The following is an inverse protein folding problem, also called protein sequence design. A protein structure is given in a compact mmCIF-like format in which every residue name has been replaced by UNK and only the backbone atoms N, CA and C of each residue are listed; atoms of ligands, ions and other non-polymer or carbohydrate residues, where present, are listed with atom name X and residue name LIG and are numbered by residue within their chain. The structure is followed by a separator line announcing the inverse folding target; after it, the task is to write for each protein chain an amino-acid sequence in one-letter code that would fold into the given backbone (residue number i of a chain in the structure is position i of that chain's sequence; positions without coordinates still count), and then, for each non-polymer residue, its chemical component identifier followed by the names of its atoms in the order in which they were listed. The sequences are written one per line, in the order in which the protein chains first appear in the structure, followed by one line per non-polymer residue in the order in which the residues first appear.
data_IF_165987762175
#
_entry.id   IF_165987762175
#
_cell.length_a   1.000
_cell.length_b   1.000
_cell.length_c   1.000
_cell.angle_alpha   90.00
_cell.angle_beta   90.00
_cell.angle_gamma   90.00
#
_symmetry.space_group_name_H-M   'P 1'
#
loop_
_entity.id
_entity.type
_entity.pdbx_description
1 polymer ?
#
# COMPACT_ATOMS: atom_id res chain seq x y z
N UNK A 1 13.02 14.45 10.30
CA UNK A 1 11.60 14.51 10.71
C UNK A 1 11.00 13.10 10.36
N UNK A 2 11.56 12.02 11.41
CA UNK A 2 11.25 10.98 11.32
C UNK A 2 9.66 10.44 11.63
N UNK A 3 9.41 9.55 10.57
CA UNK A 3 8.10 8.53 10.25
C UNK A 3 7.32 8.37 11.57
N UNK A 4 6.76 9.32 11.81
CA UNK A 4 5.39 9.25 13.48
C UNK A 4 4.31 9.31 12.69
N UNK A 5 3.86 9.36 11.38
CA UNK A 5 2.30 9.17 10.97
C UNK A 5 1.82 8.33 11.02
N UNK A 6 2.53 6.99 10.72
CA UNK A 6 1.59 6.02 10.61
C UNK A 6 1.74 4.81 12.01
N UNK A 7 2.73 5.06 13.34
CA UNK A 7 2.52 3.78 14.25
C UNK A 7 1.06 4.18 14.97
N UNK A 8 0.48 2.76 15.30
CA UNK A 8 -0.67 2.49 15.84
C UNK A 8 -1.38 3.57 16.37
N UNK A 9 -1.09 4.55 17.27
CA UNK A 9 -1.30 5.44 18.56
C UNK A 9 -2.09 6.60 18.19
N UNK A 10 -1.53 7.34 16.88
CA UNK A 10 -2.25 8.67 16.39
C UNK A 10 -3.81 8.89 16.09
N UNK A 11 -4.58 8.66 16.68
CA UNK A 11 -6.17 8.89 16.46
C UNK A 11 -6.12 10.04 15.51
N UNK A 12 -6.64 9.48 14.30
CA UNK A 12 -7.13 10.54 13.32
C UNK A 12 -7.68 11.92 13.44
N UNK A 13 -8.48 12.46 14.84
CA UNK A 13 -9.12 13.45 15.11
C UNK A 13 -7.93 14.59 15.48
N UNK A 14 -7.10 14.39 16.58
CA UNK A 14 -5.82 14.63 16.43
C UNK A 14 -4.94 14.80 15.30
N UNK A 15 -4.47 14.25 14.56
CA UNK A 15 -4.09 14.94 13.40
C UNK A 15 -4.55 15.52 12.72
N UNK A 16 -5.78 15.67 12.03
CA UNK A 16 -6.84 16.44 11.81
C UNK A 16 -6.72 17.78 12.38
N UNK A 17 -7.03 17.86 13.64
CA UNK A 17 -6.59 18.96 14.16
C UNK A 17 -5.50 20.32 14.31
N UNK A 18 -4.35 18.90 14.40
CA UNK A 18 -2.74 19.42 14.65
C UNK A 18 -2.48 20.38 12.75
N UNK A 19 -2.89 19.54 11.54
CA UNK A 19 -2.31 19.74 10.67
C UNK A 19 -3.52 20.95 10.26
N UNK A 20 -4.41 21.06 10.53
CA UNK A 20 -5.74 21.89 9.85
C UNK A 20 -6.02 21.72 7.95
N UNK A 21 -5.87 19.68 8.44
CA UNK A 21 -6.36 19.34 7.20
C UNK A 21 -8.13 18.56 7.22
N UNK A 22 -8.54 18.51 6.05
CA UNK A 22 -9.54 17.44 5.97
C UNK A 22 -9.27 16.39 6.58
N UNK A 23 -10.34 15.69 7.50
CA UNK A 23 -10.45 14.47 7.70
C UNK A 23 -10.61 13.57 6.85
N UNK A 24 -11.49 13.66 5.60
CA UNK A 24 -11.73 12.75 4.25
C UNK A 24 -10.23 12.71 3.54
N UNK A 25 -9.08 14.30 3.81
CA UNK A 25 -8.44 13.60 2.98
C UNK A 25 -7.25 13.13 3.83
N UNK A 26 -6.78 12.93 4.95
CA UNK A 26 -6.34 12.34 5.63
C UNK A 26 -6.29 10.97 4.99
N UNK A 27 -7.62 10.42 5.62
CA UNK A 27 -8.05 9.34 4.69
C UNK A 27 -7.84 8.66 3.41
N UNK A 28 -7.94 9.68 2.68
CA UNK A 28 -7.63 8.85 0.94
C UNK A 28 -6.33 9.00 1.09
N UNK A 29 -5.40 9.97 1.33
CA UNK A 29 -4.14 9.69 1.54
C UNK A 29 -3.60 8.58 2.20
N UNK A 30 -3.87 7.99 3.28
CA UNK A 30 -3.73 6.57 4.22
C UNK A 30 -3.96 5.75 3.03
N UNK A 31 -5.13 5.82 3.06
CA UNK A 31 -5.59 4.02 2.06
C UNK A 31 -4.86 4.45 0.19
N UNK A 32 -4.12 5.53 0.15
CA UNK A 32 -3.56 5.22 -1.22
C UNK A 32 -2.35 4.78 -1.28
N UNK A 33 -1.93 3.91 -2.11
CA UNK A 33 -0.71 2.97 -2.46
C UNK A 33 0.74 3.99 -2.45
N UNK A 34 0.15 5.17 -3.12
CA UNK A 34 1.33 6.16 -3.52
C UNK A 34 1.97 6.51 -2.43
N UNK A 35 0.95 6.99 -1.50
CA UNK A 35 1.08 7.94 -0.09
C UNK A 35 1.66 7.34 0.98
N UNK A 36 0.86 5.76 0.87
CA UNK A 36 1.46 4.93 2.06
C UNK A 36 2.92 3.99 1.91
N UNK A 37 3.58 4.53 0.74
CA UNK A 37 4.97 3.95 0.88
C UNK A 37 4.31 2.49 0.79
N UNK A 38 3.26 2.00 0.13
CA UNK A 38 3.02 0.21 -0.37
C UNK A 38 2.79 -0.46 0.91
N UNK A 39 2.88 0.25 2.11
CA UNK A 39 2.81 -0.28 3.84
C UNK A 39 1.21 -0.12 3.55
N UNK A 40 0.91 -1.98 4.01
CA UNK A 40 -0.64 -1.76 3.74
C UNK A 40 -1.04 -1.70 5.42
N UNK A 41 -1.55 -0.81 5.68
CA UNK A 41 -2.35 -0.20 7.05
C UNK A 41 -2.79 -1.63 7.64
N UNK A 42 -2.57 -1.79 8.59
CA UNK A 42 -2.54 -3.04 9.62
C UNK A 42 -4.33 -3.11 9.39
N UNK A 43 -4.76 -3.76 8.53
CA UNK A 43 -5.49 -4.69 8.58
C UNK A 43 -6.73 -4.26 9.31
N UNK A 44 -7.94 -3.86 8.46
CA UNK A 44 -9.30 -3.90 8.90
C UNK A 44 -9.52 -5.37 9.93
N UNK A 45 -9.90 -5.29 10.92
CA UNK A 45 -9.79 -6.46 12.29
C UNK A 45 -10.73 -7.60 11.93
N UNK A 46 -11.25 -7.11 10.44
CA UNK A 46 -12.53 -8.46 9.92
C UNK A 46 -11.47 -9.30 9.40
N UNK A 47 -10.49 -9.05 8.93
CA UNK A 47 -9.87 -9.94 7.51
C UNK A 47 -9.31 -11.60 8.11
N UNK A 48 -10.10 -12.48 7.92
CA UNK A 48 -9.07 -13.93 8.44
C UNK A 48 -7.94 -14.19 8.10
N UNK A 49 -7.31 -14.84 8.93
CA UNK A 49 -5.83 -15.43 8.05
C UNK A 49 -6.24 -15.86 6.82
N UNK A 50 -6.98 -16.81 6.46
CA UNK A 50 -7.24 -16.77 4.93
C UNK A 50 -6.93 -15.66 3.93
N UNK A 51 -8.02 -15.01 4.34
CA UNK A 51 -8.12 -13.71 3.38
C UNK A 51 -6.93 -13.01 3.30
N UNK A 52 -6.42 -12.94 3.87
CA UNK A 52 -4.35 -12.01 4.60
C UNK A 52 -3.96 -12.61 3.40
N UNK A 53 -3.45 -14.49 3.58
CA UNK A 53 -2.82 -14.90 2.76
C UNK A 53 -3.17 -15.02 1.31
N UNK A 54 -4.66 -15.11 1.25
CA UNK A 54 -5.12 -14.72 -0.79
C UNK A 54 -4.74 -12.60 -0.68
N UNK A 55 -5.01 -12.27 0.24
CA UNK A 55 -4.36 -11.02 -0.53
C UNK A 55 -3.05 -10.95 -0.80
N UNK A 56 -2.12 -11.36 0.69
CA UNK A 56 -0.91 -11.44 -0.34
C UNK A 56 -0.32 -12.35 -1.36
N UNK A 57 -0.70 -13.47 -1.60
CA UNK A 57 -0.57 -14.27 -3.18
C UNK A 57 -1.00 -13.64 -4.33
N UNK A 58 -1.79 -12.74 -3.99
CA UNK A 58 -2.55 -12.00 -5.16
C UNK A 58 -1.36 -10.78 -5.40
N UNK A 59 -0.83 -10.21 -4.55
CA UNK A 59 0.19 -9.49 -4.60
C UNK A 59 1.50 -9.87 -5.58
N UNK A 60 1.71 -11.04 -4.39
CA UNK A 60 3.33 -11.74 -5.56
C UNK A 60 2.35 -12.35 -6.74
N UNK A 61 1.69 -12.66 -7.17
CA UNK A 61 1.09 -13.04 -8.19
C UNK A 61 1.40 -11.85 -9.26
N UNK A 62 0.97 -10.32 -9.30
CA UNK A 62 0.86 -9.50 -9.84
C UNK A 62 2.24 -8.99 -10.16
N UNK A 63 3.03 -9.03 -8.70
CA UNK A 63 4.90 -8.50 -9.28
C UNK A 63 5.45 -9.26 -10.24
N UNK A 64 5.29 -10.53 -10.27
CA UNK A 64 5.75 -11.72 -10.74
C UNK A 64 4.87 -11.73 -12.12
N UNK A 65 4.15 -11.58 -12.56
CA UNK A 65 3.52 -11.12 -13.93
C UNK A 65 3.90 -9.76 -14.41
N UNK A 66 4.18 -9.01 -13.72
CA UNK A 66 4.84 -7.57 -14.29
C UNK A 66 5.75 -7.98 -14.79
N UNK A 67 6.74 -8.52 -14.20
CA UNK A 67 8.43 -9.35 -14.16
C UNK A 67 8.76 -9.96 -15.35
N UNK A 68 7.71 -10.58 -15.64
CA UNK A 68 7.95 -11.45 -16.38
C UNK A 68 7.18 -10.74 -18.04
N UNK A 69 6.74 -9.66 -17.79
CA UNK A 69 6.58 -9.34 -19.03
C UNK A 69 7.28 -8.40 -19.35
N UNK A 70 8.01 -7.65 -18.28
CA UNK A 70 9.45 -6.70 -18.48
C UNK A 70 10.67 -7.55 -19.15
N UNK A 71 10.71 -9.22 -18.50
CA UNK A 71 11.77 -9.74 -18.93
C UNK A 71 11.63 -10.36 -20.42
N UNK A 72 10.42 -10.72 -21.02
CA UNK A 72 9.99 -11.19 -22.07
C UNK A 72 10.27 -9.86 -23.21
N UNK A 73 9.76 -8.62 -22.90
CA UNK A 73 10.30 -7.40 -23.58
C UNK A 73 11.33 -6.72 -23.62
N UNK A 74 12.51 -7.42 -22.75
CA UNK A 74 13.79 -6.92 -22.78
C UNK A 74 14.67 -8.27 -23.71
N UNK A 75 14.10 -9.59 -23.51
CA UNK A 75 14.08 -10.79 -24.74
C UNK A 75 14.02 -10.62 -26.43
N UNK A 76 12.44 -9.99 -26.19
CA UNK A 76 11.91 -9.72 -27.73
C UNK A 76 13.17 -8.64 -28.32
N UNK A 77 13.52 -7.55 -27.39
CA UNK A 77 14.55 -6.45 -28.19
C UNK A 77 15.41 -6.82 -28.28
N UNK A 78 16.32 -8.14 -27.42
CA UNK A 78 17.61 -8.45 -27.70
C UNK A 78 17.69 -9.23 -28.99
N UNK A 79 16.50 -10.23 -29.33
CA UNK A 79 16.53 -10.88 -30.41
C UNK A 79 15.89 -10.06 -31.94
N UNK A 80 16.00 -8.85 -32.00
CA UNK A 80 15.93 -8.46 -33.04
C UNK A 80 17.45 -7.25 -33.22
#
# INVERSE_FOLDING_TARGET
MKARLFTEEFKKKSVVEELDIRADLLSKWRNNPLYNAGYLLADNPKLSEGQLKIRRLEKELREIKLESEILKKHWAFLQK
#
